data_IF_526871337043
#
_entry.id   IF_526871337043
#
_cell.length_a   1.000
_cell.length_b   1.000
_cell.length_c   1.000
_cell.angle_alpha   90.00
_cell.angle_beta   90.00
_cell.angle_gamma   90.00
#
_symmetry.space_group_name_H-M   'P 1'
#
loop_
_entity.id
_entity.type
_entity.pdbx_description
1 polymer ?
#
# COMPACT_ATOMS: atom_id res chain seq x y z
N UNK A 1 7.81 16.10 4.23
CA UNK A 1 8.65 14.83 4.02
C UNK A 1 9.60 13.95 4.05
N UNK A 2 10.60 13.94 4.94
CA UNK A 2 11.48 13.53 5.88
C UNK A 2 10.62 13.33 6.74
N UNK A 3 9.52 13.48 7.22
CA UNK A 3 8.37 12.59 8.80
C UNK A 3 8.57 10.89 8.15
N UNK A 4 8.38 11.05 7.00
CA UNK A 4 7.72 9.48 6.82
C UNK A 4 8.57 8.46 5.82
N UNK A 5 9.51 8.91 5.92
CA UNK A 5 10.43 8.17 5.40
C UNK A 5 11.47 6.92 5.96
N UNK A 6 11.74 7.36 7.43
CA UNK A 6 12.56 6.39 8.16
C UNK A 6 11.29 5.51 8.51
N UNK A 7 9.65 5.49 8.43
CA UNK A 7 8.87 4.72 8.62
C UNK A 7 8.07 3.84 7.58
N UNK A 8 8.37 4.27 6.07
CA UNK A 8 8.01 3.56 5.06
C UNK A 8 8.35 1.97 4.83
N UNK A 9 9.33 1.80 5.38
CA UNK A 9 9.59 0.20 5.53
C UNK A 9 8.48 -0.35 6.30
N UNK A 10 8.51 -0.26 7.73
CA UNK A 10 7.41 -0.38 8.75
C UNK A 10 6.19 -0.25 8.69
N UNK A 11 5.36 0.54 7.81
CA UNK A 11 4.11 0.53 7.15
C UNK A 11 3.48 -0.30 6.31
N UNK A 12 4.79 -0.55 4.99
CA UNK A 12 4.86 -1.60 3.84
C UNK A 12 4.95 -3.02 5.02
N UNK A 13 5.39 -3.50 5.95
CA UNK A 13 5.25 -4.46 6.59
C UNK A 13 4.13 -4.32 7.63
N UNK A 14 3.50 -3.54 8.19
CA UNK A 14 2.10 -4.01 8.33
C UNK A 14 1.38 -4.48 7.51
N UNK A 15 1.39 -3.48 6.21
CA UNK A 15 0.35 -4.25 5.57
C UNK A 15 0.31 -5.63 5.05
N UNK A 16 2.08 -5.68 4.45
CA UNK A 16 2.22 -7.55 4.23
C UNK A 16 1.74 -8.19 5.22
N UNK A 17 1.89 -8.02 6.54
CA UNK A 17 1.02 -8.66 7.44
C UNK A 17 -0.59 -9.05 7.47
N UNK A 18 -1.21 -7.61 7.07
CA UNK A 18 -2.10 -8.01 7.52
C UNK A 18 -3.29 -8.59 6.21
N UNK A 19 -2.18 -8.60 5.12
CA UNK A 19 -2.46 -9.31 3.43
C UNK A 19 -2.28 -10.35 3.74
N UNK A 20 -1.53 -10.96 3.92
CA UNK A 20 -1.14 -12.00 3.87
C UNK A 20 -2.00 -12.83 5.22
N UNK A 21 -2.07 -12.29 6.11
CA UNK A 21 -3.70 -12.97 7.44
C UNK A 21 -4.27 -13.23 6.59
N UNK A 22 -4.68 -12.40 5.40
CA UNK A 22 -6.12 -12.30 4.83
C UNK A 22 -6.51 -13.70 4.09
N UNK A 23 -4.97 -13.36 3.46
CA UNK A 23 -5.37 -14.34 1.56
C UNK A 23 -4.39 -15.25 1.57
N UNK A 24 -3.77 -15.09 2.65
CA UNK A 24 -2.17 -16.30 3.08
C UNK A 24 -1.80 -16.59 1.56
N UNK A 25 -1.64 -17.48 0.83
CA UNK A 25 -0.98 -18.21 0.07
C UNK A 25 -2.04 -17.97 -1.30
N UNK A 26 -3.04 -17.45 -1.55
CA UNK A 26 -4.24 -17.21 -1.97
C UNK A 26 -3.59 -15.82 -3.27
N UNK A 27 -2.77 -15.27 -2.66
CA UNK A 27 -2.81 -13.81 -3.35
C UNK A 27 -1.10 -13.92 -2.78
N UNK A 28 -0.14 -13.02 -3.45
CA UNK A 28 1.00 -12.97 -3.55
C UNK A 28 1.32 -11.41 -3.35
N UNK A 29 1.94 -10.95 -2.19
CA UNK A 29 1.95 -8.99 -2.18
C UNK A 29 3.75 -9.32 -2.15
N UNK A 30 4.38 -8.84 -3.55
CA UNK A 30 5.52 -9.31 -3.71
C UNK A 30 6.14 -7.71 -3.48
N UNK A 31 5.35 -6.69 -3.56
CA UNK A 31 5.93 -4.99 -3.69
C UNK A 31 4.79 -4.25 -3.05
N UNK A 32 5.39 -3.32 -2.10
CA UNK A 32 4.40 -2.57 -1.29
C UNK A 32 4.91 -1.08 -1.12
N UNK A 33 4.88 -0.21 -2.14
CA UNK A 33 5.36 1.56 -2.18
C UNK A 33 4.72 2.22 -1.78
N UNK A 34 5.44 2.66 -0.45
CA UNK A 34 4.27 3.61 0.08
C UNK A 34 5.37 5.01 0.22
N UNK A 35 4.54 6.01 -0.38
CA UNK A 35 4.92 7.00 -1.12
C UNK A 35 3.96 8.32 -0.72
N UNK A 36 4.96 9.35 0.52
CA UNK A 36 4.49 10.04 0.86
C UNK A 36 3.72 11.78 -0.36
N UNK A 37 2.81 12.15 -0.24
CA UNK A 37 2.05 12.99 -1.06
C UNK A 37 1.39 13.98 -0.38
N UNK A 38 1.12 14.85 -1.21
CA UNK A 38 0.54 15.85 -1.30
C UNK A 38 -1.10 15.83 -1.51
N UNK A 39 -2.19 16.30 -1.14
CA UNK A 39 -3.63 16.45 -1.68
C UNK A 39 -4.02 17.73 -2.35
N UNK A 40 -4.93 18.03 -2.84
CA UNK A 40 -5.22 19.14 -3.62
C UNK A 40 -5.25 20.68 -2.57
N UNK A 41 -5.19 20.26 -1.40
CA UNK A 41 -5.10 21.21 -0.24
C UNK A 41 -3.84 21.06 1.07
N UNK A 42 -2.44 20.71 -0.35
CA UNK A 42 -1.57 20.77 0.90
C UNK A 42 -1.62 19.97 1.50
N UNK A 43 -2.09 18.48 2.15
CA UNK A 43 -2.46 18.34 3.25
C UNK A 43 -1.99 16.57 2.76
N UNK A 44 -0.77 16.50 3.86
CA UNK A 44 0.16 15.31 3.61
C UNK A 44 -0.51 13.91 4.21
N UNK A 45 -0.73 13.16 3.03
CA UNK A 45 -0.88 11.96 3.20
C UNK A 45 -0.15 10.63 2.67
N UNK A 46 -0.25 9.23 3.40
CA UNK A 46 0.80 8.41 2.57
C UNK A 46 -0.46 7.13 1.54
N UNK A 47 0.17 7.48 0.16
CA UNK A 47 0.13 6.51 -0.89
C UNK A 47 0.75 5.40 -0.94
N UNK A 48 0.11 4.23 -0.37
CA UNK A 48 0.35 2.85 -0.62
C UNK A 48 -0.15 2.31 -1.75
N UNK A 49 0.71 2.08 -2.47
CA UNK A 49 0.47 0.78 -3.96
C UNK A 49 1.14 -0.70 -3.19
N UNK A 50 -0.30 -1.23 -3.58
CA UNK A 50 0.39 -2.79 -3.36
C UNK A 50 0.48 -3.67 -4.70
N UNK A 51 1.16 -3.99 -4.98
CA UNK A 51 1.15 -5.35 -6.39
C UNK A 51 0.98 -6.09 -5.62
N UNK A 52 0.43 -6.89 -6.46
CA UNK A 52 -0.50 -8.07 -5.92
C UNK A 52 0.04 -9.52 -7.36
N UNK A 53 0.10 -10.45 -7.11
CA UNK A 53 -0.26 -11.70 -8.23
C UNK A 53 -0.95 -12.82 -7.34
N UNK A 54 -1.97 -12.96 -8.79
CA UNK A 54 -3.11 -14.24 -8.39
C UNK A 54 -4.49 -13.34 -8.92
N UNK A 55 -5.32 -14.22 -7.88
CA UNK A 55 -6.38 -14.02 -8.63
C UNK A 55 -7.19 -13.09 -7.95
N UNK A 56 -7.31 -11.75 -8.65
CA UNK A 56 -7.83 -10.34 -8.48
C UNK A 56 -9.13 -10.67 -7.55
N UNK A 57 -10.74 -11.44 -8.22
CA UNK A 57 -11.65 -11.52 -7.82
C UNK A 57 -11.68 -11.51 -6.22
N UNK A 58 -10.57 -12.46 -5.44
CA UNK A 58 -10.40 -11.96 -4.15
C UNK A 58 -10.50 -11.63 -2.92
N UNK A 59 -9.93 -10.59 -3.98
CA UNK A 59 -9.76 -8.42 -3.11
C UNK A 59 -11.44 -8.14 -2.74
N UNK A 60 -11.48 -8.81 -1.82
CA UNK A 60 -12.88 -8.41 -1.34
C UNK A 60 -13.03 -7.04 -1.30
N UNK A 61 -13.83 -6.15 -1.80
CA UNK A 61 -13.72 -4.40 -1.52
C UNK A 61 -14.58 -4.27 -0.55
N UNK A 62 -15.35 -4.76 0.67
CA UNK A 62 -15.13 -4.36 1.74
C UNK A 62 -14.57 -4.76 2.73
N UNK A 63 -13.71 -5.44 2.57
CA UNK A 63 -12.36 -6.02 3.55
C UNK A 63 -11.31 -4.83 3.40
N UNK A 64 -11.08 -4.81 2.02
CA UNK A 64 -10.09 -3.67 1.86
C UNK A 64 -10.51 -2.40 2.31
N UNK A 65 -11.51 -2.13 1.96
CA UNK A 65 -11.92 -0.70 2.43
C UNK A 65 -11.83 -0.56 4.09
N UNK A 66 -12.44 -1.67 4.49
CA UNK A 66 -11.87 -1.43 5.97
C UNK A 66 -10.96 -1.83 6.43
N UNK A 67 -9.48 -2.38 5.58
CA UNK A 67 -8.63 -2.71 5.89
C UNK A 67 -7.22 -1.31 6.69
N UNK A 68 -7.45 0.07 6.71
CA UNK A 68 -7.05 0.97 7.37
C UNK A 68 -7.33 0.77 8.82
N UNK A 69 -8.83 0.76 9.26
CA UNK A 69 -9.01 0.54 10.31
C UNK A 69 -8.57 -0.41 11.15
N UNK A 70 -8.60 -1.61 10.84
CA UNK A 70 -7.56 -2.64 11.48
C UNK A 70 -6.46 -2.88 11.74
N UNK A 71 -5.27 -1.69 11.03
CA UNK A 71 -4.16 -1.07 10.85
C UNK A 71 -3.77 0.22 11.42
N UNK A 72 -4.89 0.47 11.57
CA UNK A 72 -4.84 2.41 12.51
C UNK A 72 -4.07 2.18 13.65
N UNK A 73 -4.50 1.20 14.65
CA UNK A 73 -3.39 1.01 15.60
C UNK A 73 -1.67 0.92 15.42
N UNK A 74 -1.54 -0.08 14.91
CA UNK A 74 -0.13 0.11 14.42
C UNK A 74 0.28 1.64 13.73
N UNK A 75 -0.72 1.85 13.27
CA UNK A 75 -0.28 2.68 12.01
C UNK A 75 0.38 4.13 12.73
N UNK A 76 -0.46 4.69 14.19
CA UNK A 76 -1.00 5.67 14.80
C UNK A 76 0.81 5.69 15.75
N UNK A 77 0.63 4.36 16.08
CA UNK A 77 2.16 3.69 17.14
C UNK A 77 3.53 4.25 16.09
N UNK A 78 3.09 4.34 14.88
CA UNK A 78 4.64 5.45 14.48
C UNK A 78 4.15 6.50 13.79
N UNK A 79 3.58 7.13 14.49
CA UNK A 79 2.88 8.29 14.85
C UNK A 79 2.35 8.86 13.03
N UNK A 80 1.60 7.84 12.35
CA UNK A 80 1.15 8.24 11.08
C UNK A 80 -0.47 8.23 11.93
N UNK A 81 -1.08 10.03 12.28
CA UNK A 81 -2.54 9.82 12.17
C UNK A 81 -3.51 9.88 11.21
N UNK A 82 -2.80 10.34 10.12
CA UNK A 82 -3.85 10.46 8.90
C UNK A 82 -4.09 8.92 8.24
N UNK A 83 -5.43 9.50 7.20
CA UNK A 83 -5.66 8.13 6.52
C UNK A 83 -4.38 7.84 5.26
N UNK A 84 -4.01 6.52 5.21
CA UNK A 84 -3.56 6.13 3.69
C UNK A 84 -4.69 5.89 2.71
N UNK A 85 -3.80 6.19 1.59
CA UNK A 85 -4.67 6.08 0.40
C UNK A 85 -4.25 4.61 0.02
N UNK A 86 -4.90 3.03 -0.84
CA UNK A 86 -4.61 2.41 -1.46
C UNK A 86 -4.79 2.46 -2.51
N UNK A 87 -4.08 1.52 -3.07
CA UNK A 87 -4.26 1.16 -4.37
C UNK A 87 -3.76 -0.03 -4.93
N UNK A 88 -4.47 -0.89 -5.35
CA UNK A 88 -4.29 -2.53 -5.59
C UNK A 88 -3.79 -2.46 -7.50
N UNK A 89 -2.58 -3.27 -7.56
CA UNK A 89 -2.10 -3.57 -9.08
C UNK A 89 -2.12 -4.95 -9.28
N UNK A 90 -2.41 -5.38 -10.35
CA UNK A 90 -2.23 -6.83 -11.05
C UNK A 90 -0.96 -6.44 -11.64
N UNK A 91 -0.10 -7.78 -10.88
CA UNK A 91 1.69 -7.84 -11.29
C UNK A 91 1.77 -8.07 -12.93
N UNK A 92 0.74 -8.93 -13.58
CA UNK A 92 0.95 -8.47 -14.97
C UNK A 92 0.07 -7.44 -15.62
N UNK A 93 -0.23 -6.28 -15.33
CA UNK A 93 -0.56 -5.21 -15.73
C UNK A 93 0.60 -4.62 -15.63
N UNK A 94 1.66 -4.40 -14.71
CA UNK A 94 3.07 -3.88 -14.67
C UNK A 94 4.16 -4.48 -15.19
N UNK A 95 3.73 -6.06 -15.90
CA UNK A 95 4.97 -6.52 -16.03
C UNK A 95 6.11 -6.53 -16.92
N UNK A 96 4.76 -6.24 -18.32
CA UNK A 96 5.08 -4.88 -19.12
C UNK A 96 5.96 -3.57 -19.32
N UNK A 97 5.68 -2.96 -18.43
CA UNK A 97 6.45 -1.91 -18.03
C UNK A 97 7.62 -1.51 -18.01
N UNK A 98 8.04 -0.49 -18.64
CA UNK A 98 9.76 -0.52 -18.72
C UNK A 98 10.06 0.56 -17.16
N UNK A 99 11.51 0.42 -16.88
CA UNK A 99 11.84 0.87 -15.42
C UNK A 99 11.21 2.63 -15.32
N UNK A 100 11.33 3.38 -16.67
CA UNK A 100 10.86 4.29 -16.63
C UNK A 100 9.46 4.61 -15.90
N UNK A 101 8.60 3.95 -16.84
CA UNK A 101 7.12 3.40 -16.59
C UNK A 101 6.66 3.08 -14.99
N UNK A 102 7.44 2.53 -14.24
CA UNK A 102 7.69 1.55 -13.04
C UNK A 102 7.94 2.79 -12.34
N UNK A 103 9.26 3.49 -12.35
CA UNK A 103 9.26 4.79 -12.12
C UNK A 103 8.49 5.97 -11.94
N UNK A 104 7.96 6.14 -12.75
CA UNK A 104 6.92 7.50 -12.79
C UNK A 104 5.66 6.67 -11.77
N UNK A 105 5.26 6.05 -11.92
CA UNK A 105 4.04 5.05 -10.79
C UNK A 105 4.88 4.98 -8.96
N UNK A 106 5.42 4.92 -8.83
CA UNK A 106 6.18 4.19 -7.49
C UNK A 106 7.21 5.46 -6.85
N UNK A 107 7.50 6.71 -8.00
CA UNK A 107 8.06 7.88 -7.47
C UNK A 107 7.61 8.49 -6.10
#
# INVERSE_FOLDING_TARGET
MAKYDSVKEQVAAIYRSHLEKKFGDRLVFDEIHVTPRLDEWDEEYLEVRVVYDGDGDLLDPDWINGLYWQMQPELIELGITNFTSESYIDKDEITEWTDEERARLFK
#
